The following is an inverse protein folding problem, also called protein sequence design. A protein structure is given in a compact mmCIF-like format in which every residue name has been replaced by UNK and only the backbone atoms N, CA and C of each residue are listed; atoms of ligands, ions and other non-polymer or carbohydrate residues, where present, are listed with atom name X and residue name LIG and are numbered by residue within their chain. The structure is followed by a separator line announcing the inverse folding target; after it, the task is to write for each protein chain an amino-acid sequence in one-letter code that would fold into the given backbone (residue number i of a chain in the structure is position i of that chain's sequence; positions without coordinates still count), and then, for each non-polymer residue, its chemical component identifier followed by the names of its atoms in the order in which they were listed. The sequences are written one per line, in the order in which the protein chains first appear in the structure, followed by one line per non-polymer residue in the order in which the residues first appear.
data_IF_242913732767
#
_entry.id   IF_242913732767
#
_cell.length_a   1.000
_cell.length_b   1.000
_cell.length_c   1.000
_cell.angle_alpha   90.00
_cell.angle_beta   90.00
_cell.angle_gamma   90.00
#
_symmetry.space_group_name_H-M   'P 1'
#
loop_
_entity.id
_entity.type
_entity.pdbx_description
1 polymer ?
#
# COMPACT_ATOMS: atom_id res chain seq x y z
N UNK A 1 30.92 -13.59 6.42
CA UNK A 1 30.87 -13.35 7.15
C UNK A 1 30.59 -14.37 8.34
N UNK A 2 31.16 -14.22 9.48
CA UNK A 2 31.48 -15.30 10.25
C UNK A 2 29.98 -15.04 11.15
N UNK A 3 30.08 -16.41 11.86
CA UNK A 3 28.73 -16.63 12.45
C UNK A 3 27.92 -15.44 13.45
N UNK A 4 29.45 -15.53 14.13
CA UNK A 4 29.40 -14.53 15.36
C UNK A 4 28.52 -13.06 14.67
N UNK A 5 29.19 -12.57 13.59
CA UNK A 5 28.65 -10.73 12.97
C UNK A 5 27.10 -11.46 12.68
N UNK A 6 26.91 -12.51 12.40
CA UNK A 6 25.66 -13.21 11.82
C UNK A 6 24.23 -12.91 13.18
N UNK A 7 24.87 -13.77 14.41
CA UNK A 7 24.12 -13.54 15.10
C UNK A 7 24.31 -11.95 16.09
N UNK A 8 25.05 -11.31 16.06
CA UNK A 8 25.46 -9.99 16.23
C UNK A 8 24.11 -9.30 15.08
N UNK A 9 24.27 -9.42 14.34
CA UNK A 9 23.14 -8.62 13.44
C UNK A 9 21.51 -9.11 13.85
N UNK A 10 21.30 -10.09 13.96
CA UNK A 10 20.09 -10.94 14.64
C UNK A 10 19.38 -10.31 15.66
N UNK A 11 20.56 -9.94 16.40
CA UNK A 11 20.10 -9.59 18.08
C UNK A 11 19.74 -8.35 17.84
N UNK A 12 20.44 -7.74 17.09
CA UNK A 12 20.28 -6.04 16.18
C UNK A 12 18.56 -5.46 16.25
N UNK A 13 18.01 -6.54 15.00
CA UNK A 13 17.28 -6.59 14.65
C UNK A 13 16.11 -7.23 14.83
N UNK A 14 15.97 -8.07 16.05
CA UNK A 14 15.16 -8.33 17.37
C UNK A 14 15.07 -7.32 17.77
N UNK A 15 15.73 -6.55 17.80
CA UNK A 15 15.57 -5.20 19.25
C UNK A 15 15.08 -4.22 18.24
N UNK A 16 15.39 -3.93 17.07
CA UNK A 16 15.14 -2.65 16.45
C UNK A 16 13.27 -3.38 16.19
N UNK A 17 13.11 -4.34 15.48
CA UNK A 17 11.43 -5.06 15.73
C UNK A 17 11.05 -4.81 17.03
N UNK A 18 11.20 -5.50 18.45
CA UNK A 18 10.72 -5.41 19.23
C UNK A 18 10.68 -3.96 19.94
N UNK A 19 11.42 -3.15 19.23
CA UNK A 19 11.20 -1.39 19.73
C UNK A 19 9.88 -0.82 18.61
N UNK A 20 9.83 -1.54 17.37
CA UNK A 20 8.73 -1.01 16.54
C UNK A 20 7.36 -1.51 16.82
N UNK A 21 7.63 -2.64 17.81
CA UNK A 21 6.28 -3.72 18.04
C UNK A 21 6.01 -2.43 19.15
N UNK A 22 6.46 -2.17 20.21
CA UNK A 22 6.28 -1.35 21.44
C UNK A 22 6.32 -0.19 20.87
N UNK A 23 6.19 0.74 19.81
CA UNK A 23 5.90 1.97 19.13
C UNK A 23 4.88 1.66 18.47
N UNK A 24 4.21 0.95 17.70
CA UNK A 24 3.36 0.47 17.33
C UNK A 24 1.99 0.31 18.26
N UNK A 25 2.30 -0.69 19.80
CA UNK A 25 1.16 -0.62 20.63
C UNK A 25 1.14 0.22 21.34
N UNK A 26 2.30 1.00 21.52
CA UNK A 26 1.77 2.21 22.84
C UNK A 26 1.24 3.26 21.96
N UNK A 27 1.59 3.92 20.26
CA UNK A 27 0.95 4.94 19.80
C UNK A 27 -0.64 4.34 19.89
N UNK A 28 -0.76 3.18 19.18
CA UNK A 28 -2.09 2.63 19.37
C UNK A 28 -2.53 3.07 20.45
N UNK A 29 -2.74 2.15 21.69
CA UNK A 29 -2.99 2.83 22.85
C UNK A 29 -3.18 4.54 23.30
N UNK A 30 -1.99 5.19 23.25
CA UNK A 30 -1.97 6.24 23.02
C UNK A 30 -3.36 7.51 22.23
N UNK A 31 -3.28 6.72 20.79
CA UNK A 31 -4.33 7.06 20.31
C UNK A 31 -5.49 7.15 20.18
N UNK A 32 -5.78 5.62 20.97
CA UNK A 32 -7.12 5.24 21.56
C UNK A 32 -7.47 6.07 22.76
N UNK A 33 -6.82 6.69 23.49
CA UNK A 33 -6.95 7.27 24.75
C UNK A 33 -7.00 8.93 24.78
N UNK A 34 -5.98 9.36 23.66
CA UNK A 34 -5.68 11.37 23.34
C UNK A 34 -6.41 11.85 22.21
N UNK A 35 -6.56 10.54 21.22
CA UNK A 35 -6.97 11.26 19.91
C UNK A 35 -6.19 11.87 18.91
N UNK A 36 -4.61 11.94 19.36
CA UNK A 36 -3.79 12.86 19.06
C UNK A 36 -3.17 12.47 17.44
N UNK A 37 -3.32 13.41 16.59
CA UNK A 37 -2.95 12.84 15.40
C UNK A 37 -1.25 12.78 14.81
N UNK A 38 -0.24 13.21 15.70
CA UNK A 38 1.44 12.91 16.18
C UNK A 38 1.13 10.81 16.50
N UNK A 39 0.11 10.61 17.71
CA UNK A 39 0.14 8.92 17.41
C UNK A 39 -0.35 8.14 16.39
N UNK A 40 -0.94 9.01 15.31
CA UNK A 40 -1.20 7.80 14.10
C UNK A 40 -0.20 8.10 13.41
N UNK A 41 1.24 9.33 12.92
CA UNK A 41 2.34 9.07 12.94
C UNK A 41 3.21 8.34 13.56
N UNK A 42 3.22 7.62 14.59
CA UNK A 42 3.90 7.18 15.26
C UNK A 42 3.65 5.48 15.01
N UNK A 43 2.15 5.61 15.32
CA UNK A 43 1.92 4.17 14.96
C UNK A 43 2.12 3.32 13.59
N UNK A 44 1.95 4.56 12.45
CA UNK A 44 2.16 3.99 11.33
C UNK A 44 3.52 3.72 11.40
N UNK A 45 4.44 4.73 11.45
CA UNK A 45 6.21 4.44 11.58
C UNK A 45 6.85 2.92 12.80
N UNK A 46 5.91 2.95 13.60
CA UNK A 46 6.22 1.69 14.53
C UNK A 46 5.77 0.49 13.88
N UNK A 47 4.72 0.39 12.78
CA UNK A 47 4.67 -0.40 12.14
C UNK A 47 5.52 -1.13 11.08
N UNK A 48 5.86 0.30 9.93
CA UNK A 48 6.98 0.25 9.01
C UNK A 48 8.58 -0.66 9.71
N UNK A 49 8.86 0.21 11.38
CA UNK A 49 10.35 -0.53 11.85
C UNK A 49 9.98 -2.14 11.91
N UNK A 50 8.56 -2.25 12.90
CA UNK A 50 8.70 -3.91 12.85
C UNK A 50 8.32 -4.66 11.70
N UNK A 51 7.74 -4.66 10.43
CA UNK A 51 7.63 -4.94 9.12
C UNK A 51 8.96 -5.24 8.78
N UNK A 52 9.93 -4.30 8.82
CA UNK A 52 11.25 -4.25 8.15
C UNK A 52 12.10 -5.19 9.03
N UNK A 53 11.90 -5.36 10.36
CA UNK A 53 12.76 -6.26 11.22
C UNK A 53 12.15 -7.61 10.66
N UNK A 54 10.91 -8.26 10.36
CA UNK A 54 10.62 -8.85 10.27
C UNK A 54 11.31 -9.64 8.90
N UNK A 55 10.72 -8.53 7.70
CA UNK A 55 11.84 -9.09 6.57
C UNK A 55 13.36 -8.99 6.52
N UNK A 56 14.14 -8.64 7.24
CA UNK A 56 15.02 -8.56 7.77
C UNK A 56 15.33 -10.24 8.50
N UNK A 57 14.76 -10.32 9.62
CA UNK A 57 14.63 -11.72 9.98
C UNK A 57 14.47 -13.04 9.48
N UNK A 58 13.32 -13.19 8.26
CA UNK A 58 13.27 -14.06 7.14
C UNK A 58 14.07 -14.22 6.17
N UNK A 59 15.58 -13.45 6.47
CA UNK A 59 17.07 -13.38 5.59
C UNK A 59 16.44 -12.99 4.15
N UNK A 60 15.66 -12.08 4.12
CA UNK A 60 15.88 -10.79 3.09
C UNK A 60 17.14 -10.05 3.82
N UNK A 61 17.97 -9.61 2.33
CA UNK A 61 19.68 -8.96 2.63
C UNK A 61 19.03 -7.55 3.54
N UNK A 62 19.67 -7.21 4.60
CA UNK A 62 19.05 -6.57 5.97
C UNK A 62 19.06 -5.46 4.86
N UNK A 63 18.18 -4.51 4.59
CA UNK A 63 17.74 -3.45 4.04
C UNK A 63 19.11 -2.02 4.68
N UNK A 64 18.96 -2.15 6.26
CA UNK A 64 19.46 -1.49 7.33
C UNK A 64 21.00 -1.77 7.46
N UNK A 65 21.63 -2.43 6.25
CA UNK A 65 23.12 -2.73 6.38
C UNK A 65 24.02 -2.18 5.11
N UNK A 66 23.28 -1.55 4.46
CA UNK A 66 23.83 -0.48 3.25
C UNK A 66 23.27 0.72 3.14
N UNK A 67 23.88 1.60 3.99
CA UNK A 67 23.69 2.58 5.11
C UNK A 67 22.94 3.82 4.12
N UNK A 68 24.06 4.74 3.02
CA UNK A 68 23.26 5.42 2.21
C UNK A 68 22.44 5.69 1.09
N UNK A 69 22.35 4.59 0.21
CA UNK A 69 21.54 4.41 -1.28
C UNK A 69 20.16 3.49 -0.63
N UNK A 70 20.05 2.98 0.28
CA UNK A 70 19.06 2.35 0.94
C UNK A 70 18.18 3.69 1.36
N UNK A 71 18.50 4.23 2.64
CA UNK A 71 17.90 5.25 2.91
C UNK A 71 17.43 6.48 1.95
N UNK A 72 18.08 6.77 1.00
CA UNK A 72 17.46 6.87 -0.14
C UNK A 72 16.61 6.76 -1.19
N UNK A 73 16.63 5.53 -0.92
CA UNK A 73 15.50 4.38 -1.50
C UNK A 73 13.95 4.36 -1.21
N UNK A 74 14.25 4.51 0.64
CA UNK A 74 13.21 4.56 1.17
C UNK A 74 12.79 6.07 1.16
N UNK A 75 13.19 6.71 1.19
CA UNK A 75 12.70 8.44 1.32
C UNK A 75 12.06 8.29 0.00
N UNK A 76 12.26 7.66 -0.87
CA UNK A 76 11.80 8.08 -2.20
C UNK A 76 10.44 7.30 -2.50
N UNK A 77 10.71 6.18 -1.61
CA UNK A 77 9.26 5.62 -1.65
C UNK A 77 8.28 6.09 -0.12
N UNK A 78 8.26 6.45 0.52
CA UNK A 78 8.25 7.83 1.50
C UNK A 78 7.19 8.95 0.71
N UNK A 79 8.36 9.65 0.08
CA UNK A 79 7.79 10.70 -0.79
C UNK A 79 6.94 10.64 -2.08
N UNK A 80 7.11 9.30 -2.90
CA UNK A 80 6.09 9.05 -3.74
C UNK A 80 5.01 9.17 -2.98
N UNK A 81 4.59 7.95 -2.16
CA UNK A 81 3.92 7.47 -1.58
C UNK A 81 2.98 8.59 -1.00
N UNK A 82 3.58 9.64 -0.40
CA UNK A 82 2.82 10.91 0.21
C UNK A 82 2.40 11.57 -1.11
N UNK A 83 3.32 12.09 -2.20
CA UNK A 83 2.50 12.56 -3.40
C UNK A 83 1.47 11.96 -3.65
N UNK A 84 1.54 10.68 -4.07
CA UNK A 84 0.60 9.89 -4.64
C UNK A 84 -0.56 9.56 -3.75
N UNK A 85 -0.55 9.38 -2.40
CA UNK A 85 -1.55 9.56 -1.49
C UNK A 85 -2.53 10.27 -1.49
N UNK A 86 -2.16 11.41 -1.58
CA UNK A 86 -2.54 12.92 -1.70
C UNK A 86 -3.58 13.20 -2.98
N UNK A 87 -2.61 13.21 -4.07
CA UNK A 87 -2.57 13.26 -5.21
C UNK A 87 -3.91 12.65 -5.96
N UNK A 88 -3.94 11.29 -5.60
CA UNK A 88 -4.14 10.31 -6.53
C UNK A 88 -5.75 9.58 -5.31
N UNK A 89 -4.92 9.07 -4.26
CA UNK A 89 -6.05 8.72 -3.51
C UNK A 89 -7.13 9.73 -2.90
N UNK A 90 -6.69 10.35 -2.14
CA UNK A 90 -7.44 11.52 -1.30
C UNK A 90 -8.32 11.94 -2.02
N UNK A 91 -7.40 13.04 -2.94
CA UNK A 91 -8.10 13.54 -3.95
C UNK A 91 -9.42 13.03 -4.92
N UNK A 92 -9.08 11.67 -5.25
CA UNK A 92 -9.77 11.33 -6.30
C UNK A 92 -11.01 10.83 -5.13
N UNK A 93 -11.13 10.00 -3.95
CA UNK A 93 -12.06 9.38 -3.56
C UNK A 93 -12.49 10.15 -2.13
N UNK A 94 -11.71 11.05 -1.66
CA UNK A 94 -12.93 12.09 -1.48
C UNK A 94 -13.14 13.10 -1.68
N UNK A 95 -12.38 13.94 -2.87
CA UNK A 95 -13.01 15.14 -3.32
C UNK A 95 -13.75 14.71 -4.85
N UNK A 96 -13.45 14.13 -5.32
CA UNK A 96 -14.19 13.62 -6.58
C UNK A 96 -15.21 12.46 -6.13
N UNK A 97 -15.35 11.48 -5.56
CA UNK A 97 -15.77 10.38 -5.51
C UNK A 97 -16.88 10.28 -3.81
N UNK A 98 -16.02 11.34 -2.95
CA UNK A 98 -16.78 11.88 -1.68
C UNK A 98 -17.48 9.82 -0.89
N UNK A 99 -16.24 8.77 -1.24
CA UNK A 99 -16.05 7.58 -0.73
C UNK A 99 -16.01 7.31 1.09
N UNK A 100 -14.71 8.84 0.82
CA UNK A 100 -14.22 8.62 2.61
C UNK A 100 -14.65 10.35 3.19
N UNK A 101 -15.06 10.75 3.98
CA UNK A 101 -14.87 11.54 4.78
C UNK A 101 -13.86 11.52 5.99
N UNK A 102 -13.28 12.63 5.91
CA UNK A 102 -12.14 12.83 7.03
C UNK A 102 -12.80 13.24 8.72
N UNK A 103 -12.46 13.04 10.14
CA UNK A 103 -13.18 13.89 10.54
C UNK A 103 -13.01 15.04 10.99
N UNK A 104 -13.34 16.13 11.65
CA UNK A 104 -12.99 17.63 11.11
C UNK A 104 -11.75 17.64 12.04
N UNK A 105 -10.96 17.67 12.50
CA UNK A 105 -9.55 17.35 13.17
C UNK A 105 -9.02 17.52 11.99
N UNK A 106 -9.21 16.09 11.11
CA UNK A 106 -8.41 15.62 9.78
C UNK A 106 -8.97 16.54 8.59
N UNK A 107 -10.05 17.36 8.86
CA UNK A 107 -10.63 17.83 7.65
C UNK A 107 -10.05 18.87 6.77
N UNK A 108 -9.39 19.13 5.53
CA UNK A 108 -8.90 19.65 4.75
C UNK A 108 -9.43 21.22 4.64
N UNK A 109 -10.81 20.92 5.01
CA UNK A 109 -11.87 22.66 4.99
C UNK A 109 -11.53 23.09 6.54
N UNK A 110 -11.66 22.47 7.23
CA UNK A 110 -10.91 23.13 8.96
C UNK A 110 -9.42 23.80 8.57
N UNK A 111 -8.75 23.01 8.07
CA UNK A 111 -7.01 22.98 8.47
C UNK A 111 -6.31 22.36 7.53
N UNK A 112 -5.75 23.17 6.05
CA UNK A 112 -5.48 22.12 5.00
C UNK A 112 -3.58 22.13 5.16
N UNK A 113 -2.87 22.60 5.92
CA UNK A 113 -1.59 22.64 6.58
C UNK A 113 -1.88 21.44 7.60
N UNK A 114 -2.61 20.86 8.89
CA UNK A 114 -3.09 19.95 9.37
C UNK A 114 -3.15 18.84 8.33
N UNK A 115 -4.23 19.01 7.33
CA UNK A 115 -4.34 17.83 6.37
C UNK A 115 -3.07 17.77 5.50
N UNK A 116 -2.59 18.09 5.41
CA UNK A 116 -0.96 18.05 4.33
C UNK A 116 -0.11 17.45 5.22
N UNK A 117 0.13 18.01 6.70
CA UNK A 117 1.52 17.40 7.76
C UNK A 117 0.68 16.29 7.89
N UNK A 118 -0.38 15.73 7.90
CA UNK A 118 -0.94 14.34 8.30
C UNK A 118 -0.95 13.29 7.38
N UNK A 119 -1.83 13.71 6.45
CA UNK A 119 -1.83 12.74 5.43
C UNK A 119 -0.81 12.40 4.35
N UNK A 120 -0.08 13.63 4.45
CA UNK A 120 1.42 13.72 3.78
C UNK A 120 2.42 12.18 4.45
N UNK A 121 2.67 12.18 5.67
CA UNK A 121 3.55 11.27 6.13
C UNK A 121 2.53 10.22 6.49
N UNK A 122 1.15 9.82 6.35
CA UNK A 122 0.83 8.33 6.63
C UNK A 122 0.71 7.77 5.33
N UNK A 123 0.42 8.87 4.42
CA UNK A 123 0.38 8.07 3.00
C UNK A 123 1.99 7.81 3.00
N UNK A 124 3.05 8.20 3.02
CA UNK A 124 4.48 7.67 3.10
C UNK A 124 4.75 6.48 3.48
N UNK A 125 4.26 6.36 4.89
CA UNK A 125 4.25 5.21 5.41
C UNK A 125 3.58 4.00 5.57
N UNK A 126 2.26 4.57 4.93
CA UNK A 126 1.38 3.27 3.96
C UNK A 126 2.30 2.93 2.98
N UNK A 127 2.88 3.75 2.08
CA UNK A 127 3.58 2.97 0.95
C UNK A 127 4.80 2.25 1.21
N UNK A 128 5.66 2.22 2.52
CA UNK A 128 7.05 1.73 2.83
C UNK A 128 6.11 0.65 3.66
N UNK A 129 5.47 0.18 4.32
CA UNK A 129 4.58 -0.56 4.72
C UNK A 129 3.88 -2.20 3.75
N UNK A 130 3.24 -1.18 2.83
CA UNK A 130 2.94 -1.86 1.47
C UNK A 130 4.41 -2.43 0.88
N UNK A 131 5.42 -2.19 0.61
CA UNK A 131 6.64 -2.41 0.06
C UNK A 131 7.17 -3.08 0.98
N UNK A 132 7.31 -3.16 2.34
CA UNK A 132 7.85 -3.81 3.10
C UNK A 132 7.06 -5.46 3.60
N UNK A 133 5.66 -5.50 3.57
CA UNK A 133 5.11 -6.33 4.19
C UNK A 133 4.69 -7.11 2.48
N UNK A 134 4.93 -6.61 0.96
CA UNK A 134 4.73 -7.21 0.14
C UNK A 134 6.32 -8.28 0.03
N UNK A 135 7.64 -7.80 0.27
CA UNK A 135 8.93 -8.74 0.41
C UNK A 135 8.61 -9.70 1.35
N UNK A 136 7.72 -9.27 2.88
CA UNK A 136 8.07 -10.39 3.61
C UNK A 136 7.02 -11.61 3.13
N UNK A 137 5.73 -11.11 2.62
CA UNK A 137 4.76 -12.13 2.18
C UNK A 137 5.14 -13.15 0.73
N UNK A 138 5.83 -12.08 0.16
CA UNK A 138 6.28 -12.81 -1.41
C UNK A 138 7.34 -13.87 -0.91
N UNK A 139 8.29 -13.41 0.05
CA UNK A 139 9.25 -15.07 0.38
C UNK A 139 9.10 -16.20 1.18
N UNK A 140 7.43 -15.79 1.91
CA UNK A 140 6.86 -16.60 2.92
C UNK A 140 6.15 -17.92 1.76
N UNK A 141 5.84 -17.23 0.99
CA UNK A 141 4.99 -17.99 -0.20
C UNK A 141 6.49 -18.28 -0.92
N UNK A 142 6.55 -19.49 -0.96
CA UNK A 142 7.84 -20.71 -1.36
C UNK A 142 6.80 -21.58 -2.55
N UNK A 143 7.58 -21.04 -3.99
CA UNK A 143 7.00 -21.96 -5.00
C UNK A 143 7.92 -21.61 -6.10
N UNK A 144 8.63 -22.13 -6.92
CA UNK A 144 9.17 -22.06 -8.27
C UNK A 144 8.54 -22.65 -9.23
N UNK A 145 8.13 -21.87 -9.90
CA UNK A 145 7.88 -21.61 -11.27
C UNK A 145 8.29 -20.49 -12.44
N UNK A 146 9.39 -20.10 -13.07
CA UNK A 146 9.45 -19.30 -14.11
C UNK A 146 9.21 -19.66 -15.34
N UNK A 147 7.90 -18.99 -15.69
CA UNK A 147 7.29 -19.13 -16.98
C UNK A 147 7.67 -17.68 -17.32
N UNK A 148 8.45 -17.35 -18.75
CA UNK A 148 8.80 -16.05 -18.71
C UNK A 148 7.57 -16.14 -20.32
N UNK A 149 6.11 -16.11 -20.14
CA UNK A 149 5.69 -16.13 -21.84
C UNK A 149 5.44 -14.35 -22.20
N UNK A 150 6.49 -14.33 -23.46
CA UNK A 150 6.69 -12.52 -23.62
C UNK A 150 5.42 -12.43 -24.68
N UNK A 151 5.01 -13.06 -25.13
CA UNK A 151 3.29 -13.19 -25.48
C UNK A 151 2.72 -11.90 -25.09
N UNK A 152 2.33 -11.64 -23.58
CA UNK A 152 1.76 -10.32 -23.65
C UNK A 152 2.00 -9.12 -23.87
N UNK A 153 3.58 -8.56 -24.10
CA UNK A 153 4.45 -7.71 -24.35
C UNK A 153 3.78 -6.87 -25.57
N UNK A 154 3.43 -7.57 -26.93
CA UNK A 154 2.66 -7.19 -27.93
C UNK A 154 1.48 -6.46 -27.45
N UNK A 155 0.40 -6.95 -26.41
CA UNK A 155 -0.48 -6.00 -26.27
C UNK A 155 -0.29 -4.61 -25.20
N UNK A 156 1.11 -4.60 -24.93
CA UNK A 156 1.38 -2.94 -23.70
C UNK A 156 0.26 -2.19 -24.18
N UNK A 157 0.30 -1.42 -25.79
CA UNK A 157 -0.41 -0.39 -25.84
C UNK A 157 -1.88 -0.84 -25.78
N UNK A 158 -2.73 -1.89 -26.09
CA UNK A 158 -4.19 -2.48 -25.79
C UNK A 158 -4.26 -2.46 -24.15
N UNK A 159 -3.56 -2.90 -23.18
CA UNK A 159 -3.79 -2.63 -22.28
C UNK A 159 -3.67 -1.14 -21.46
N UNK A 160 -2.67 -0.33 -21.99
CA UNK A 160 -2.50 1.15 -21.56
C UNK A 160 -3.76 1.77 -21.90
N UNK A 161 -3.98 1.60 -23.17
CA UNK A 161 -5.11 2.40 -23.49
C UNK A 161 -6.60 1.50 -23.30
N UNK A 162 -6.79 0.75 -22.75
CA UNK A 162 -7.67 0.09 -22.12
C UNK A 162 -7.77 0.62 -20.81
N UNK A 163 -6.53 1.04 -20.00
CA UNK A 163 -6.86 1.51 -18.79
C UNK A 163 -6.84 3.36 -18.88
N UNK A 164 -7.01 3.39 -19.90
CA UNK A 164 -7.16 5.14 -20.02
C UNK A 164 -8.09 4.73 -19.78
N UNK A 165 -9.01 4.25 -20.81
CA UNK A 165 -10.68 4.15 -21.08
C UNK A 165 -11.41 3.91 -20.08
N UNK A 166 -10.79 2.90 -19.01
CA UNK A 166 -11.27 2.61 -17.87
C UNK A 166 -11.59 3.61 -16.33
N UNK A 167 -10.30 4.15 -16.48
CA UNK A 167 -9.91 5.05 -15.94
C UNK A 167 -11.00 6.84 -16.37
N UNK A 168 -11.46 6.97 -17.35
CA UNK A 168 -12.16 7.74 -18.27
C UNK A 168 -13.70 7.73 -17.56
N UNK A 169 -14.18 6.22 -17.47
CA UNK A 169 -14.90 5.84 -17.24
C UNK A 169 -15.26 6.09 -15.67
N UNK A 170 -14.33 5.21 -14.58
CA UNK A 170 -14.33 5.61 -13.68
C UNK A 170 -14.65 6.72 -12.94
N UNK A 171 -14.26 7.82 -13.78
CA UNK A 171 -13.80 9.36 -13.10
C UNK A 171 -14.97 9.54 -13.49
N UNK A 172 -16.13 9.07 -14.93
CA UNK A 172 -17.15 10.12 -15.30
C UNK A 172 -18.96 9.44 -14.61
N UNK A 173 -18.34 8.20 -14.36
CA UNK A 173 -19.75 7.21 -13.72
C UNK A 173 -19.84 8.38 -12.56
N UNK A 174 -19.81 9.08 -11.44
CA UNK A 174 -20.07 9.19 -10.43
C UNK A 174 -21.36 10.66 -10.85
N UNK A 175 -20.97 11.51 -12.10
CA UNK A 175 -21.86 12.49 -12.57
C UNK A 175 -22.86 11.96 -13.14
N UNK A 176 -22.91 10.11 -13.37
CA UNK A 176 -24.12 10.02 -14.07
C UNK A 176 -24.80 8.98 -12.55
N UNK A 177 -24.86 9.51 -11.72
CA UNK A 177 -24.98 8.91 -10.40
C UNK A 177 -25.17 7.32 -10.43
N UNK A 178 -24.04 6.66 -10.39
CA UNK A 178 -23.42 5.62 -10.50
C UNK A 178 -22.80 5.32 -9.29
N UNK A 179 -22.71 4.37 -8.53
CA UNK A 179 -22.35 4.25 -6.95
C UNK A 179 -21.21 4.71 -6.91
N UNK A 180 -20.61 5.18 -6.17
CA UNK A 180 -19.07 6.26 -6.00
C UNK A 180 -17.68 4.74 -6.13
N UNK A 181 -18.45 4.20 -5.13
CA UNK A 181 -17.38 2.93 -4.79
C UNK A 181 -17.22 1.90 -6.18
N UNK A 182 -18.07 1.89 -6.60
CA UNK A 182 -18.03 1.10 -8.16
C UNK A 182 -17.48 2.03 -9.18
N UNK A 183 -17.67 3.38 -9.05
CA UNK A 183 -16.65 4.42 -9.70
C UNK A 183 -15.14 4.44 -9.39
N UNK A 184 -15.13 4.31 -8.28
CA UNK A 184 -13.45 4.50 -7.62
C UNK A 184 -12.88 3.44 -8.17
N UNK A 185 -13.93 1.83 -7.98
CA UNK A 185 -12.77 0.61 -8.09
C UNK A 185 -12.70 0.74 -9.64
N UNK A 186 -13.64 0.98 -10.48
CA UNK A 186 -12.75 0.81 -12.05
C UNK A 186 -11.84 2.22 -12.81
N UNK A 187 -11.45 3.32 -11.45
CA UNK A 187 -10.91 4.29 -12.00
C UNK A 187 -9.41 3.70 -11.12
N UNK A 188 -9.41 2.55 -10.45
CA UNK A 188 -8.20 2.18 -9.22
C UNK A 188 -8.00 0.75 -10.90
N UNK A 189 -8.62 0.52 -11.08
CA UNK A 189 -8.43 -0.62 -12.20
C UNK A 189 -8.04 -0.27 -13.40
N UNK A 190 -8.19 0.69 -13.99
CA UNK A 190 -7.96 1.63 -15.07
C UNK A 190 -6.25 2.62 -14.61
N UNK A 191 -6.25 2.70 -13.35
CA UNK A 191 -4.95 3.24 -13.16
C UNK A 191 -3.62 2.03 -13.40
N UNK A 192 -4.39 1.06 -12.46
CA UNK A 192 -3.14 -0.23 -12.82
C UNK A 192 -2.95 -0.44 -14.42
N UNK A 193 -4.07 -0.92 -14.61
CA UNK A 193 -3.82 -1.17 -16.08
C UNK A 193 -3.02 0.09 -17.26
N UNK A 194 -2.88 1.42 -16.99
CA UNK A 194 -1.94 2.18 -17.61
C UNK A 194 -0.93 1.86 -17.47
N UNK A 195 -0.59 1.29 -16.04
CA UNK A 195 0.76 1.72 -15.17
C UNK A 195 1.60 0.04 -15.64
N UNK A 196 0.09 -0.90 -16.29
CA UNK A 196 0.70 -2.43 -16.60
C UNK A 196 1.33 -2.14 -17.87
N UNK A 197 0.45 -1.55 -18.70
CA UNK A 197 0.82 -1.22 -20.06
C UNK A 197 2.42 -0.32 -20.31
N UNK A 198 2.84 0.39 -19.27
CA UNK A 198 3.71 1.58 -19.42
C UNK A 198 4.74 0.15 -19.07
N UNK A 199 4.83 -0.33 -18.47
CA UNK A 199 6.18 -1.77 -18.32
C UNK A 199 6.03 -2.38 -18.96
N UNK A 200 4.85 -3.49 -19.59
CA UNK A 200 5.06 -4.23 -20.50
C UNK A 200 5.57 -3.57 -21.70
N UNK A 201 5.22 -2.05 -21.81
CA UNK A 201 6.40 -1.82 -23.29
C UNK A 201 7.37 -1.20 -23.22
N UNK A 202 8.24 -1.21 -21.46
CA UNK A 202 9.70 -1.58 -21.18
C UNK A 202 10.16 -2.66 -21.24
N UNK A 203 9.35 -4.00 -21.74
CA UNK A 203 9.59 -5.15 -21.61
C UNK A 203 10.23 -5.87 -20.54
N UNK A 204 9.53 -4.94 -19.09
CA UNK A 204 9.80 -5.25 -17.50
C UNK A 204 8.78 -6.21 -17.16
N UNK A 205 8.79 -7.40 -16.51
CA UNK A 205 7.73 -7.82 -15.70
C UNK A 205 7.14 -6.81 -14.92
N UNK A 206 5.67 -7.64 -14.89
CA UNK A 206 4.68 -7.15 -14.37
C UNK A 206 3.71 -7.74 -13.52
N UNK A 207 2.68 -7.60 -12.90
CA UNK A 207 2.04 -7.94 -12.03
C UNK A 207 0.52 -8.85 -12.39
N UNK A 208 0.33 -8.08 -13.98
CA UNK A 208 -0.78 -9.08 -15.09
C UNK A 208 0.43 -9.74 -15.56
N UNK A 209 1.86 -9.70 -16.29
CA UNK A 209 2.48 -10.83 -17.13
C UNK A 209 2.46 -11.99 -15.99
N UNK A 210 3.03 -11.84 -14.55
CA UNK A 210 3.25 -12.98 -13.89
C UNK A 210 1.81 -13.76 -13.77
N UNK A 211 0.72 -13.07 -13.14
CA UNK A 211 -0.75 -13.85 -13.40
C UNK A 211 -1.02 -14.60 -14.96
N UNK A 212 -0.94 -14.18 -15.64
CA UNK A 212 -0.80 -14.58 -17.46
C UNK A 212 0.20 -15.93 -17.66
N UNK A 213 1.28 -15.85 -17.15
CA UNK A 213 1.99 -17.22 -16.64
C UNK A 213 1.72 -18.18 -15.72
N UNK A 214 1.08 -17.91 -14.90
CA UNK A 214 0.45 -18.56 -13.61
C UNK A 214 1.45 -18.66 -12.46
N UNK A 215 2.15 -17.33 -12.45
CA UNK A 215 2.92 -17.03 -11.20
C UNK A 215 1.87 -16.05 -10.71
N UNK A 216 1.07 -16.84 -9.50
CA UNK A 216 0.26 -15.93 -8.78
C UNK A 216 0.99 -15.52 -7.55
N UNK A 217 2.21 -15.71 -7.10
CA UNK A 217 3.17 -15.89 -6.33
C UNK A 217 2.75 -14.06 -5.85
N UNK A 218 3.13 -13.03 -6.82
CA UNK A 218 2.88 -11.65 -6.14
C UNK A 218 1.85 -10.83 -6.21
N UNK A 219 0.16 -11.62 -6.50
CA UNK A 219 -1.07 -11.26 -6.27
C UNK A 219 -0.88 -11.84 -4.37
N UNK A 220 -0.69 -13.42 -4.70
CA UNK A 220 -1.08 -13.70 -2.98
C UNK A 220 -0.33 -12.74 -1.77
N UNK A 221 0.56 -12.68 -2.12
CA UNK A 221 1.61 -11.98 -1.58
C UNK A 221 1.09 -10.89 -1.32
N UNK A 222 0.16 -10.04 -2.20
CA UNK A 222 -0.09 -8.51 -1.99
C UNK A 222 -1.54 -8.76 -1.45
N UNK A 223 -2.13 -9.87 -1.71
CA UNK A 223 -3.73 -9.80 -0.83
C UNK A 223 -3.62 -10.44 0.49
N UNK A 224 -2.11 -11.55 0.57
CA UNK A 224 -2.29 -11.54 1.99
C UNK A 224 -2.15 -10.23 2.92
N UNK A 225 -1.08 -9.13 2.25
CA UNK A 225 -0.43 -8.13 2.69
C UNK A 225 -1.74 -7.04 2.95
N UNK A 226 -2.09 -6.94 1.92
CA UNK A 226 -3.90 -6.02 2.24
C UNK A 226 -4.82 -6.28 3.21
N UNK A 227 -5.32 -7.78 2.92
CA UNK A 227 -5.97 -8.27 4.24
C UNK A 227 -5.75 -7.89 5.40
N UNK A 228 -3.94 -8.21 6.10
CA UNK A 228 -3.78 -8.25 7.20
C UNK A 228 -3.56 -6.55 7.74
N UNK A 229 -3.20 -5.62 6.62
CA UNK A 229 -2.63 -4.46 7.14
C UNK A 229 -3.83 -3.45 6.86
N UNK A 230 -4.92 -3.98 5.81
CA UNK A 230 -6.29 -3.37 5.80
C UNK A 230 -7.15 -3.64 7.29
N UNK A 231 -7.12 -4.33 7.69
CA UNK A 231 -7.71 -5.40 8.64
C UNK A 231 -7.18 -4.39 9.77
N UNK A 232 -5.51 -4.47 10.43
CA UNK A 232 -5.19 -3.33 11.34
C UNK A 232 -5.51 -2.37 11.32
N UNK A 233 -5.62 -1.02 9.98
CA UNK A 233 -6.16 0.10 9.89
C UNK A 233 -7.46 0.34 9.78
N UNK A 234 -8.39 -0.66 9.49
CA UNK A 234 -9.68 -0.47 10.02
C UNK A 234 -10.07 -0.98 11.50
N UNK A 235 -10.06 -2.04 11.58
CA UNK A 235 -9.89 -2.25 12.89
C UNK A 235 -9.67 -0.93 14.20
N UNK A 236 -8.33 -0.59 13.91
CA UNK A 236 -7.95 0.41 14.80
C UNK A 236 -8.79 1.63 14.65
N UNK A 237 -9.21 2.13 13.34
CA UNK A 237 -10.10 3.49 13.06
C UNK A 237 -11.44 2.83 13.70
N UNK A 238 -12.21 1.82 13.75
CA UNK A 238 -13.08 1.96 14.09
C UNK A 238 -13.47 1.66 15.17
N UNK A 239 -12.35 1.20 16.29
CA UNK A 239 -12.26 1.23 17.57
C UNK A 239 -11.80 2.51 18.66
N UNK A 240 -10.97 3.54 17.23
CA UNK A 240 -10.40 5.08 17.85
C UNK A 240 -11.79 5.55 18.64
N UNK A 241 -11.91 6.50 19.75
CA UNK A 241 -12.80 7.73 19.82
C UNK A 241 -12.57 8.78 18.90
N UNK A 242 -11.77 8.66 18.39
CA UNK A 242 -11.78 10.01 17.04
C UNK A 242 -11.78 9.22 15.60
N UNK A 243 -12.58 8.34 14.58
CA UNK A 243 -12.27 7.93 13.82
C UNK A 243 -11.61 9.44 12.67
N UNK A 244 -10.37 8.55 11.84
CA UNK A 244 -9.99 8.98 11.05
C UNK A 244 -10.43 9.43 10.19
N UNK A 245 -11.12 8.01 9.21
CA UNK A 245 -12.04 8.34 8.19
C UNK A 245 -13.47 7.84 8.31
N UNK A 246 -14.40 8.14 7.62
CA UNK A 246 -15.75 7.83 7.34
C UNK A 246 -15.97 7.17 5.93
N UNK A 247 -16.62 6.26 6.00
CA UNK A 247 -16.99 5.83 4.54
C UNK A 247 -18.41 5.92 3.99
N UNK A 248 -18.54 6.19 3.06
CA UNK A 248 -20.45 6.58 2.60
C UNK A 248 -20.57 5.65 1.09
N UNK A 249 -21.38 5.24 0.87
CA UNK A 249 -22.01 4.20 -0.18
C UNK A 249 -20.80 2.92 -0.58
N UNK A 250 -20.60 2.05 0.35
CA UNK A 250 -20.25 0.96 0.18
C UNK A 250 -21.40 -0.19 -0.58
N UNK A 251 -21.37 -0.73 -1.45
CA UNK A 251 -21.95 -1.90 -1.42
C UNK A 251 -21.94 -3.15 -0.77
N UNK A 252 -23.30 -3.80 -0.04
CA UNK A 252 -23.27 -5.04 0.71
C UNK A 252 -22.26 -4.46 2.15
N UNK A 253 -22.93 -3.01 2.57
CA UNK A 253 -21.94 -2.77 3.81
C UNK A 253 -22.42 -3.91 5.29
N UNK A 254 -23.36 -4.87 5.00
CA UNK A 254 -23.83 -5.64 6.24
C UNK A 254 -22.83 -6.91 6.35
N UNK A 255 -22.13 -7.48 4.86
CA UNK A 255 -21.26 -8.15 4.65
C UNK A 255 -19.80 -7.75 5.48
N UNK A 256 -19.68 -8.09 7.03
CA UNK A 256 -18.85 -7.77 7.19
C UNK A 256 -17.98 -8.56 8.37
N UNK A 257 -16.98 -8.33 8.83
CA UNK A 257 -15.78 -8.86 9.59
C UNK A 257 -15.38 -8.30 10.66
N UNK A 258 -15.58 -8.41 11.98
CA UNK A 258 -15.36 -7.50 13.02
C UNK A 258 -15.73 -6.10 12.72
N UNK A 259 -16.90 -5.99 11.86
CA UNK A 259 -17.76 -4.45 12.20
C UNK A 259 -17.11 -3.84 10.90
N UNK A 260 -15.95 -4.60 10.59
CA UNK A 260 -15.79 -4.00 8.93
C UNK A 260 -16.26 -4.58 7.92
N UNK A 261 -17.02 -3.89 7.05
CA UNK A 261 -16.82 -4.00 5.40
C UNK A 261 -16.41 -4.62 4.73
N UNK A 262 -16.50 -6.09 4.07
CA UNK A 262 -15.71 -6.98 3.32
C UNK A 262 -15.12 -6.41 2.40
N UNK A 263 -15.85 -5.64 0.97
CA UNK A 263 -15.66 -4.78 0.34
C UNK A 263 -14.40 -3.55 0.54
N UNK A 264 -14.57 -3.04 1.47
CA UNK A 264 -13.34 -2.57 2.14
C UNK A 264 -11.74 -3.09 1.79
N UNK A 265 -11.63 -3.63 2.95
CA UNK A 265 -10.81 -4.95 3.05
C UNK A 265 -10.14 -5.72 1.44
N UNK A 266 -11.38 -5.50 0.48
CA UNK A 266 -11.05 -5.99 -0.91
C UNK A 266 -10.06 -4.98 -1.65
N UNK A 267 -10.84 -3.72 -0.93
CA UNK A 267 -10.41 -2.52 -1.92
C UNK A 267 -9.03 -1.83 -1.32
N UNK A 268 -8.52 -2.37 -0.09
CA UNK A 268 -6.96 -2.36 0.17
C UNK A 268 -6.01 -2.93 -0.71
N UNK A 269 -6.33 -4.29 -1.35
CA UNK A 269 -5.67 -5.01 -1.90
C UNK A 269 -5.39 -4.33 -3.36
N UNK A 270 -6.35 -3.12 -4.00
CA UNK A 270 -6.76 -2.60 -5.28
C UNK A 270 -5.90 -1.50 -4.96
N UNK A 271 -5.49 -0.60 -3.84
CA UNK A 271 -4.58 0.32 -3.62
C UNK A 271 -3.32 -0.35 -3.23
N UNK A 272 -2.45 -1.26 -3.12
CA UNK A 272 -1.72 -2.31 -2.76
C UNK A 272 -1.54 -2.41 -4.14
N UNK A 273 -2.18 -3.11 -5.29
CA UNK A 273 -1.58 -3.07 -6.40
C UNK A 273 -1.51 -1.83 -7.19
N UNK A 274 -1.97 -1.14 -7.11
CA UNK A 274 -1.61 0.31 -7.73
C UNK A 274 -0.29 1.04 -7.48
N UNK A 275 -0.15 0.53 -6.24
CA UNK A 275 0.74 1.37 -4.92
C UNK A 275 2.47 0.55 -5.39
N UNK A 276 2.10 -0.60 -5.67
CA UNK A 276 3.52 -1.50 -6.46
C UNK A 276 3.91 -1.39 -7.61
N UNK A 277 3.02 -1.29 -8.30
CA UNK A 277 2.86 -0.87 -9.44
C UNK A 277 3.57 0.30 -9.93
N UNK A 278 3.27 1.78 -9.53
CA UNK A 278 3.81 2.79 -9.69
C UNK A 278 5.44 2.70 -8.98
N UNK A 279 5.66 2.53 -8.04
CA UNK A 279 6.88 2.10 -7.27
C UNK A 279 7.79 1.08 -8.44
N UNK A 280 7.30 0.47 -8.78
CA UNK A 280 7.79 -0.10 -9.99
C UNK A 280 8.33 0.55 -11.33
N UNK A 281 7.36 1.46 -11.79
CA UNK A 281 7.00 2.35 -12.88
C UNK A 281 8.10 3.64 -12.62
N UNK A 282 8.28 4.01 -11.27
CA UNK A 282 8.92 5.33 -11.47
C UNK A 282 10.34 5.21 -10.54
N UNK A 283 10.44 4.04 -9.54
CA UNK A 283 11.98 3.68 -8.61
C UNK A 283 12.36 3.09 -9.04
N UNK A 284 12.82 2.54 -10.34
CA UNK A 284 13.77 2.06 -11.44
C UNK A 284 14.61 1.34 -10.78
N UNK A 285 14.52 0.15 -9.89
CA UNK A 285 15.31 -0.64 -9.34
C UNK A 285 15.55 -1.21 -10.88
N UNK A 286 17.23 -2.21 -10.80
CA UNK A 286 17.94 -2.49 -11.79
C UNK A 286 17.51 -4.68 -11.26
N UNK A 287 16.87 -4.25 -10.11
CA UNK A 287 16.96 -5.78 -9.51
C UNK A 287 15.86 -6.24 -9.82
N UNK A 288 14.59 -7.24 -10.15
CA UNK A 288 13.66 -7.61 -10.44
C UNK A 288 12.45 -7.53 -9.60
N UNK A 289 11.68 -6.30 -9.23
CA UNK A 289 10.95 -6.44 -7.93
C UNK A 289 9.48 -7.18 -8.24
N UNK A 290 9.29 -8.14 -8.85
CA UNK A 290 8.27 -9.11 -9.51
C UNK A 290 8.52 -10.50 -9.26
N UNK A 291 9.98 -10.63 -9.14
CA UNK A 291 10.96 -12.43 -9.18
C UNK A 291 10.88 -12.77 -7.72
#
# INVERSE_FOLDING_TARGET
MNSFQQNSLKKHELILGLSGLFLFIFSTYAWLTIGNVLFVILHLFGMSVFLEALVTVVGIRNIFNDTPKKLKYLLKIFLLGGIVGIVFFDFISVFLFGIWEYDRIFSPSENILVYIFTAFPAWGFYFLIFHQSYQLFHRIIHRKYHFRDRKIQKYSAWIGVSGIALFLIGVTLPKLNIEPFIAATLAAFGGWFILEGFELSRKRPTLLSDIVNGNFRPLVAIVLGAIILGFISEYTNLVAPVQQWNYYGIPFENIAIAGIPVLLLISWSWMYIVFLSLENVTLINKEEFWD
#
